data_IF_169926891711
#
_entry.id   IF_169926891711
#
_cell.length_a   1.000
_cell.length_b   1.000
_cell.length_c   1.000
_cell.angle_alpha   90.00
_cell.angle_beta   90.00
_cell.angle_gamma   90.00
#
_symmetry.space_group_name_H-M   'P 1'
#
loop_
_entity.id
_entity.type
_entity.pdbx_description
1 polymer ?
#
# COMPACT_ATOMS: atom_id res chain seq x y z
N UNK A 1 -57.83 3.04 -33.71
CA UNK A 1 -56.00 3.10 -34.59
C UNK A 1 -55.61 2.11 -33.81
N UNK A 2 -56.19 0.95 -33.84
CA UNK A 2 -56.07 0.06 -35.59
C UNK A 2 -54.02 0.14 -35.98
N UNK A 3 -53.44 -1.01 -35.92
CA UNK A 3 -54.04 -2.19 -36.45
C UNK A 3 -53.30 -3.56 -35.84
N UNK A 4 -52.70 -4.64 -35.53
CA UNK A 4 -53.85 -5.75 -35.36
C UNK A 4 -53.24 -7.11 -35.29
N UNK A 5 -53.72 -8.12 -34.38
CA UNK A 5 -53.73 -9.53 -34.32
C UNK A 5 -51.95 -9.96 -34.60
N UNK A 6 -52.33 -11.43 -34.58
CA UNK A 6 -53.70 -12.72 -34.25
C UNK A 6 -53.24 -14.06 -33.86
N UNK A 7 -54.08 -14.75 -33.43
CA UNK A 7 -53.63 -16.32 -32.95
C UNK A 7 -53.24 -17.19 -33.64
N UNK A 8 -52.92 -18.54 -33.13
CA UNK A 8 -53.50 -19.70 -33.27
C UNK A 8 -52.70 -20.73 -32.20
N UNK A 9 -52.97 -21.56 -31.31
CA UNK A 9 -54.11 -22.25 -31.02
C UNK A 9 -54.30 -23.81 -31.15
N UNK A 10 -53.88 -24.45 -29.87
CA UNK A 10 -54.57 -25.95 -29.94
C UNK A 10 -53.98 -26.63 -28.82
N UNK A 11 -54.72 -27.35 -28.23
CA UNK A 11 -55.03 -27.88 -27.09
C UNK A 11 -54.57 -29.20 -27.16
N UNK A 12 -54.05 -29.98 -26.62
CA UNK A 12 -53.75 -32.04 -26.23
C UNK A 12 -53.54 -32.45 -24.96
N UNK A 13 -54.52 -33.73 -24.76
CA UNK A 13 -54.04 -33.76 -23.19
C UNK A 13 -53.80 -35.23 -23.30
N UNK A 14 -53.65 -35.59 -21.78
CA UNK A 14 -53.23 -37.15 -21.61
C UNK A 14 -51.74 -37.62 -21.11
N UNK A 15 -51.29 -38.38 -20.15
CA UNK A 15 -50.94 -38.99 -19.51
C UNK A 15 -51.26 -40.44 -19.73
N UNK A 16 -50.60 -41.41 -19.13
CA UNK A 16 -49.98 -41.62 -18.33
C UNK A 16 -49.03 -43.14 -18.22
N UNK A 17 -48.45 -43.71 -17.16
CA UNK A 17 -46.97 -44.89 -17.05
C UNK A 17 -47.35 -45.27 -15.40
N UNK A 18 -47.23 -46.07 -15.25
CA UNK A 18 -47.22 -46.57 -13.60
C UNK A 18 -45.56 -47.01 -13.31
N UNK A 19 -45.37 -46.53 -12.10
CA UNK A 19 -45.95 -47.32 -10.70
C UNK A 19 -44.73 -48.31 -10.25
N UNK A 20 -43.88 -47.74 -9.80
CA UNK A 20 -43.78 -48.85 -8.36
C UNK A 20 -43.13 -48.28 -6.90
N UNK A 21 -43.02 -48.80 -5.54
CA UNK A 21 -42.70 -48.02 -4.21
C UNK A 21 -43.20 -48.99 -3.39
N UNK A 22 -42.23 -49.23 -1.88
CA UNK A 22 -42.40 -49.68 -0.99
C UNK A 22 -41.69 -48.92 0.07
N UNK A 23 -42.46 -49.35 1.26
CA UNK A 23 -42.51 -48.64 2.63
C UNK A 23 -41.77 -49.05 3.01
N UNK A 24 -41.38 -47.76 4.53
CA UNK A 24 -40.95 -47.82 6.28
C UNK A 24 -39.45 -47.11 6.38
N UNK A 25 -39.46 -46.64 7.76
CA UNK A 25 -40.90 -46.76 8.89
C UNK A 25 -40.62 -46.74 10.37
N UNK A 26 -40.91 -45.65 11.12
CA UNK A 26 -40.06 -44.94 12.41
C UNK A 26 -38.98 -44.84 12.85
N UNK A 27 -38.40 -44.12 13.60
CA UNK A 27 -38.07 -43.06 14.74
C UNK A 27 -36.61 -43.98 15.28
N UNK A 28 -35.39 -43.97 15.86
CA UNK A 28 -34.77 -44.02 16.93
C UNK A 28 -33.60 -42.87 17.00
N UNK A 29 -33.61 -42.12 18.54
CA UNK A 29 -32.94 -41.17 18.94
C UNK A 29 -31.48 -41.54 18.75
N UNK A 30 -30.98 -40.19 19.04
CA UNK A 30 -28.89 -40.26 18.49
C UNK A 30 -28.46 -41.10 19.07
N UNK A 31 -26.96 -41.02 18.50
CA UNK A 31 -26.07 -41.76 19.00
C UNK A 31 -25.07 -40.60 18.61
N UNK A 32 -24.26 -39.82 19.47
CA UNK A 32 -23.20 -39.53 19.23
C UNK A 32 -21.70 -40.00 20.04
N UNK A 33 -21.36 -39.90 18.78
CA UNK A 33 -19.92 -40.07 18.55
C UNK A 33 -19.13 -38.88 17.90
N UNK A 34 -18.09 -38.77 18.89
CA UNK A 34 -16.92 -37.41 18.54
C UNK A 34 -15.36 -38.21 18.18
N UNK A 35 -15.47 -38.42 16.86
CA UNK A 35 -14.00 -38.50 16.31
C UNK A 35 -13.91 -38.49 15.13
N UNK A 36 -12.82 -38.03 14.35
CA UNK A 36 -12.57 -37.89 13.16
C UNK A 36 -11.58 -36.27 13.24
N UNK A 37 -10.19 -35.98 12.98
CA UNK A 37 -9.24 -34.92 13.21
C UNK A 37 -8.90 -34.84 11.38
N UNK A 38 -10.40 -34.46 10.44
CA UNK A 38 -9.13 -34.44 9.04
C UNK A 38 -9.54 -33.10 8.60
N UNK A 39 -9.76 -31.99 9.05
CA UNK A 39 -9.84 -30.51 8.70
C UNK A 39 -8.66 -29.96 8.98
N UNK A 40 -7.61 -30.79 8.94
CA UNK A 40 -6.36 -29.92 9.37
C UNK A 40 -5.09 -29.51 7.88
N UNK A 41 -5.70 -30.39 6.76
CA UNK A 41 -4.99 -30.21 5.21
C UNK A 41 -5.55 -29.11 4.65
N UNK A 42 -6.72 -28.76 5.01
CA UNK A 42 -7.26 -27.19 3.97
C UNK A 42 -6.36 -25.88 3.87
N UNK A 43 -5.56 -25.67 5.22
CA UNK A 43 -4.70 -24.79 5.15
C UNK A 43 -3.68 -24.63 4.67
N UNK A 44 -2.87 -25.65 4.45
CA UNK A 44 -1.34 -25.83 3.95
C UNK A 44 -0.98 -26.05 2.59
N UNK A 45 -2.12 -26.31 2.00
CA UNK A 45 -2.52 -26.54 0.05
C UNK A 45 -2.14 -25.32 -0.37
N UNK A 46 -2.73 -24.05 0.37
CA UNK A 46 -2.83 -22.83 -0.26
C UNK A 46 -1.45 -22.17 -0.34
N UNK A 47 -1.04 -22.09 1.17
CA UNK A 47 0.45 -21.59 1.07
C UNK A 47 1.64 -22.21 0.21
N UNK A 48 1.44 -23.56 0.06
CA UNK A 48 2.78 -24.21 -1.04
C UNK A 48 2.25 -23.66 -2.25
N UNK A 49 1.05 -23.32 -3.09
CA UNK A 49 0.60 -22.77 -4.06
C UNK A 49 0.90 -21.65 -3.82
N UNK A 50 1.28 -20.89 -3.33
CA UNK A 50 1.35 -19.46 -3.29
C UNK A 50 2.61 -18.85 -3.17
N UNK A 51 3.34 -20.38 -2.62
CA UNK A 51 5.07 -19.82 -2.91
C UNK A 51 5.52 -20.12 -3.69
N UNK A 52 4.97 -21.03 -4.64
CA UNK A 52 5.37 -21.72 -5.60
C UNK A 52 4.90 -20.70 -7.26
N UNK A 53 3.59 -20.16 -7.00
CA UNK A 53 3.20 -19.04 -7.91
C UNK A 53 3.83 -17.85 -7.80
N UNK A 54 4.52 -17.45 -6.32
CA UNK A 54 5.51 -16.60 -5.99
C UNK A 54 7.02 -16.56 -6.75
N UNK A 55 7.23 -18.15 -6.86
CA UNK A 55 8.37 -18.50 -7.58
C UNK A 55 8.14 -18.25 -8.64
N UNK A 56 7.43 -18.79 -8.86
CA UNK A 56 7.74 -18.55 -11.32
C UNK A 56 7.04 -17.21 -11.39
N UNK A 57 6.60 -16.46 -10.65
CA UNK A 57 6.19 -14.88 -10.92
C UNK A 57 7.99 -14.19 -11.04
N UNK A 58 8.85 -14.45 -9.90
CA UNK A 58 10.12 -14.28 -9.91
C UNK A 58 11.08 -14.52 -10.57
N UNK A 59 10.79 -16.12 -11.40
CA UNK A 59 11.17 -16.89 -12.12
C UNK A 59 11.18 -15.91 -13.79
N UNK A 60 9.71 -15.35 -13.74
CA UNK A 60 9.20 -15.23 -15.18
C UNK A 60 9.73 -13.43 -15.32
N UNK A 61 10.15 -12.74 -13.64
CA UNK A 61 10.63 -11.37 -13.97
C UNK A 61 12.15 -11.60 -14.26
N UNK A 62 12.73 -12.64 -13.39
CA UNK A 62 14.34 -12.64 -14.06
C UNK A 62 14.57 -13.45 -15.41
N UNK A 63 13.34 -13.67 -16.35
CA UNK A 63 13.55 -14.12 -17.58
C UNK A 63 12.67 -12.95 -18.81
N UNK A 64 12.10 -12.36 -18.27
CA UNK A 64 11.83 -10.83 -18.56
C UNK A 64 13.68 -10.15 -18.93
N UNK A 65 13.77 -9.91 -17.70
CA UNK A 65 15.20 -9.37 -17.25
C UNK A 65 16.42 -9.37 -17.82
N UNK A 66 16.13 -11.25 -18.70
CA UNK A 66 17.20 -12.10 -19.14
C UNK A 66 16.81 -11.51 -20.24
N UNK A 67 15.88 -11.54 -21.35
CA UNK A 67 15.45 -10.96 -22.69
C UNK A 67 15.90 -9.73 -22.71
N UNK A 68 16.59 -8.67 -22.05
CA UNK A 68 16.44 -7.48 -21.99
C UNK A 68 17.83 -7.52 -22.06
N UNK A 69 18.70 -8.83 -21.74
CA UNK A 69 20.47 -8.59 -21.25
C UNK A 69 21.07 -8.62 -22.96
N UNK A 70 20.71 -7.99 -24.11
CA UNK A 70 21.37 -7.25 -25.53
C UNK A 70 21.82 -5.95 -25.32
N UNK A 71 21.57 -4.74 -24.54
CA UNK A 71 21.85 -3.41 -24.63
C UNK A 71 22.30 -2.85 -23.29
N UNK A 72 23.22 -2.19 -23.50
CA UNK A 72 23.49 -1.15 -22.21
C UNK A 72 22.22 0.13 -22.98
N UNK A 73 21.14 -0.30 -22.12
CA UNK A 73 20.28 0.50 -22.55
C UNK A 73 20.24 1.82 -21.76
N UNK A 74 20.13 3.03 -22.55
CA UNK A 74 20.59 4.19 -22.00
C UNK A 74 19.33 4.50 -21.42
N UNK A 75 19.51 5.52 -20.00
CA UNK A 75 18.22 5.82 -19.73
C UNK A 75 18.28 7.54 -18.93
N UNK A 76 17.21 7.95 -18.84
CA UNK A 76 17.06 10.01 -18.69
C UNK A 76 17.49 9.92 -17.63
N UNK A 77 18.83 10.93 -17.73
CA UNK A 77 19.62 11.31 -16.39
C UNK A 77 19.17 12.51 -16.58
N UNK A 78 18.62 13.52 -15.46
CA UNK A 78 18.72 15.01 -15.68
C UNK A 78 19.35 15.72 -14.90
N UNK A 79 20.23 16.25 -15.90
CA UNK A 79 21.35 17.49 -15.77
C UNK A 79 20.39 18.97 -15.22
N UNK A 80 20.25 19.70 -13.88
CA UNK A 80 19.76 20.84 -13.65
C UNK A 80 21.18 21.66 -12.99
N UNK A 81 21.51 23.09 -13.55
CA UNK A 81 21.56 23.98 -13.11
C UNK A 81 20.43 25.09 -12.59
N UNK A 82 20.62 25.68 -11.19
CA UNK A 82 19.72 26.71 -10.20
C UNK A 82 20.94 27.21 -10.06
N UNK A 83 21.69 27.96 -10.29
CA UNK A 83 22.50 29.20 -10.54
C UNK A 83 22.12 30.28 -11.30
N UNK A 84 22.09 31.71 -10.77
CA UNK A 84 21.72 32.60 -12.06
C UNK A 84 22.87 32.38 -13.26
N UNK A 85 22.54 32.46 -14.49
CA UNK A 85 22.79 32.44 -15.85
C UNK A 85 22.29 32.73 -16.98
N UNK A 86 23.31 33.41 -18.06
CA UNK A 86 22.74 33.61 -19.39
C UNK A 86 22.37 32.33 -20.21
N UNK A 87 23.76 31.82 -20.33
CA UNK A 87 23.90 30.12 -20.63
C UNK A 87 24.49 29.36 -20.38
N UNK A 88 23.87 27.86 -20.60
CA UNK A 88 24.45 26.89 -19.57
C UNK A 88 24.39 25.89 -20.62
N UNK A 89 25.84 25.07 -20.44
CA UNK A 89 25.81 23.62 -21.00
C UNK A 89 26.78 22.63 -20.22
N UNK A 90 26.69 21.59 -20.30
CA UNK A 90 26.81 20.12 -19.95
C UNK A 90 27.79 19.25 -20.56
N UNK A 91 28.99 18.83 -20.40
CA UNK A 91 29.98 17.85 -21.14
C UNK A 91 30.47 17.03 -19.71
N UNK A 92 30.91 15.69 -20.37
CA UNK A 92 31.07 14.50 -19.43
C UNK A 92 31.51 13.42 -20.24
N UNK A 93 32.00 12.59 -19.46
CA UNK A 93 32.21 10.87 -20.01
C UNK A 93 31.77 10.26 -20.96
N UNK A 94 29.90 11.00 -20.78
CA UNK A 94 29.12 9.64 -21.70
C UNK A 94 29.47 11.01 -23.19
N UNK A 95 30.27 11.76 -23.37
CA UNK A 95 30.10 12.79 -24.34
C UNK A 95 31.46 12.84 -24.84
N UNK A 96 32.61 11.93 -24.51
CA UNK A 96 33.81 12.18 -24.32
C UNK A 96 34.33 13.58 -24.27
N UNK A 97 33.58 14.17 -23.30
CA UNK A 97 34.07 15.87 -23.04
C UNK A 97 34.33 16.21 -24.50
N UNK A 98 33.64 15.89 -25.70
CA UNK A 98 34.04 16.14 -26.95
C UNK A 98 32.64 17.66 -27.04
N UNK A 99 31.55 17.41 -27.23
CA UNK A 99 30.72 19.12 -27.16
C UNK A 99 30.14 19.35 -25.89
N UNK A 100 29.58 20.60 -26.46
CA UNK A 100 28.61 21.23 -25.08
C UNK A 100 27.15 20.75 -25.71
N UNK A 101 26.40 20.25 -24.79
CA UNK A 101 25.27 20.17 -24.61
C UNK A 101 24.49 21.23 -23.97
N UNK A 102 23.61 21.92 -24.39
CA UNK A 102 23.46 23.12 -24.03
C UNK A 102 21.78 22.71 -23.23
N UNK A 103 21.74 23.53 -22.17
CA UNK A 103 20.28 23.15 -21.19
C UNK A 103 19.21 24.32 -21.76
N UNK A 104 18.36 24.14 -21.48
CA UNK A 104 16.58 24.93 -21.94
C UNK A 104 16.77 25.25 -20.25
N UNK A 105 16.57 26.75 -20.46
CA UNK A 105 16.41 27.64 -19.83
C UNK A 105 14.59 27.45 -19.39
N UNK A 106 14.17 27.55 -18.22
CA UNK A 106 13.40 27.75 -17.64
C UNK A 106 13.40 29.28 -16.49
N UNK A 107 11.98 29.46 -16.10
CA UNK A 107 11.73 30.36 -15.09
C UNK A 107 12.99 30.58 -14.12
N UNK A 108 13.46 29.87 -13.05
CA UNK A 108 14.73 29.31 -12.45
C UNK A 108 15.85 28.83 -12.53
N UNK A 109 15.47 27.80 -12.84
CA UNK A 109 16.45 26.60 -13.88
C UNK A 109 16.39 26.10 -15.44
N UNK A 110 17.99 25.81 -15.36
CA UNK A 110 18.57 25.23 -16.72
C UNK A 110 18.69 23.82 -16.61
N UNK A 111 17.42 22.83 -17.19
CA UNK A 111 17.45 21.53 -17.42
C UNK A 111 17.98 20.74 -18.62
N UNK A 112 18.81 19.90 -18.41
CA UNK A 112 19.13 18.85 -19.86
C UNK A 112 18.56 17.56 -19.57
N UNK A 113 18.01 16.62 -20.60
CA UNK A 113 17.95 15.42 -20.32
C UNK A 113 18.68 14.51 -20.94
N UNK A 114 19.75 13.60 -20.61
CA UNK A 114 20.61 12.78 -21.28
C UNK A 114 20.37 11.60 -20.95
N UNK A 115 20.43 10.65 -21.68
CA UNK A 115 20.37 8.89 -21.75
C UNK A 115 21.44 8.52 -21.49
N UNK A 116 21.76 7.99 -20.20
CA UNK A 116 23.16 7.81 -20.05
C UNK A 116 23.13 5.91 -19.51
N UNK A 117 23.88 4.79 -19.90
CA UNK A 117 23.82 4.16 -19.25
C UNK A 117 24.25 3.46 -18.39
N UNK A 118 24.14 2.52 -17.27
CA UNK A 118 24.48 2.18 -15.93
C UNK A 118 25.68 2.54 -15.53
N UNK A 119 26.15 2.75 -14.32
CA UNK A 119 27.24 3.28 -14.17
C UNK A 119 28.07 4.67 -13.41
N UNK A 120 29.33 4.98 -13.40
CA UNK A 120 29.43 6.59 -12.68
C UNK A 120 29.57 7.14 -14.10
N UNK A 121 29.47 8.59 -13.91
CA UNK A 121 29.37 9.50 -15.22
C UNK A 121 29.94 10.62 -14.62
N UNK A 122 31.80 11.04 -15.26
CA UNK A 122 32.04 12.12 -14.55
C UNK A 122 31.21 13.84 -15.93
N UNK A 123 30.64 14.81 -15.38
CA UNK A 123 30.66 15.78 -16.04
C UNK A 123 30.71 17.16 -15.33
N UNK A 124 30.66 18.53 -15.82
CA UNK A 124 30.89 19.71 -16.07
C UNK A 124 30.15 20.48 -16.39
N UNK A 125 29.30 21.79 -15.66
CA UNK A 125 28.75 22.58 -16.67
C UNK A 125 29.85 23.87 -17.11
N UNK A 126 29.19 24.50 -17.80
CA UNK A 126 29.90 25.50 -18.57
C UNK A 126 28.87 26.46 -18.60
N UNK A 127 28.62 27.22 -17.46
CA UNK A 127 28.09 28.66 -17.13
C UNK A 127 28.89 29.89 -17.96
N UNK A 128 28.38 30.46 -18.40
CA UNK A 128 28.63 31.90 -19.36
C UNK A 128 29.97 31.73 -19.72
N UNK A 129 30.13 30.89 -20.39
CA UNK A 129 31.80 30.17 -20.96
C UNK A 129 32.81 30.02 -19.98
N UNK A 130 32.49 29.84 -18.49
CA UNK A 130 33.22 29.64 -17.72
C UNK A 130 32.78 27.72 -16.88
N UNK A 131 34.12 27.45 -16.58
CA UNK A 131 33.95 25.96 -16.44
C UNK A 131 33.58 25.69 -14.91
N UNK A 132 32.68 25.42 -14.44
CA UNK A 132 31.79 25.02 -12.68
C UNK A 132 31.36 24.32 -12.61
N UNK A 133 31.87 23.77 -11.55
CA UNK A 133 30.98 22.24 -10.63
C UNK A 133 29.42 22.48 -10.17
N UNK A 134 28.45 21.73 -9.67
CA UNK A 134 27.48 21.94 -9.28
C UNK A 134 28.02 21.66 -7.93
N UNK A 135 27.41 22.40 -6.97
CA UNK A 135 27.45 22.88 -5.37
C UNK A 135 27.10 21.54 -4.90
N UNK A 136 25.76 21.36 -5.31
CA UNK A 136 25.05 20.24 -4.70
C UNK A 136 24.74 18.76 -5.14
N UNK A 137 25.44 18.44 -6.84
CA UNK A 137 26.70 17.25 -7.16
C UNK A 137 27.62 16.36 -6.39
N UNK A 138 27.76 15.04 -6.48
CA UNK A 138 29.03 14.87 -6.06
C UNK A 138 30.11 15.06 -6.61
N UNK A 139 31.32 14.89 -6.24
CA UNK A 139 32.59 15.48 -6.86
C UNK A 139 33.48 14.40 -7.03
N UNK A 140 34.35 14.47 -7.96
CA UNK A 140 35.34 13.67 -8.00
C UNK A 140 36.52 13.99 -8.71
N UNK A 141 37.88 13.68 -7.86
CA UNK A 141 39.22 14.13 -8.33
C UNK A 141 39.62 13.26 -9.24
N UNK A 142 40.15 13.54 -10.19
CA UNK A 142 40.61 12.80 -11.84
C UNK A 142 42.12 12.50 -11.20
N UNK A 143 42.46 11.49 -11.94
CA UNK A 143 44.12 11.01 -11.74
C UNK A 143 44.78 12.29 -12.37
N UNK A 144 44.30 13.34 -13.15
CA UNK A 144 45.10 14.35 -13.48
C UNK A 144 45.02 15.54 -12.79
N UNK A 145 44.33 15.28 -11.49
CA UNK A 145 44.04 16.27 -10.26
C UNK A 145 43.30 17.06 -10.95
N UNK A 146 42.39 16.86 -11.88
CA UNK A 146 41.01 17.56 -12.84
C UNK A 146 40.24 17.07 -11.76
N UNK A 147 39.41 18.43 -11.47
CA UNK A 147 38.16 18.06 -10.54
C UNK A 147 36.65 18.66 -11.31
N UNK A 148 35.92 17.00 -11.42
CA UNK A 148 34.45 17.03 -12.05
C UNK A 148 33.34 16.42 -11.18
N UNK A 149 32.18 17.21 -11.17
CA UNK A 149 31.17 15.98 -10.94
C UNK A 149 31.03 14.50 -10.92
N UNK A 150 30.58 13.99 -10.46
CA UNK A 150 30.09 12.97 -10.63
C UNK A 150 28.55 12.20 -10.11
N UNK A 151 27.94 11.65 -10.84
CA UNK A 151 26.75 11.18 -11.14
C UNK A 151 26.92 9.29 -11.54
N UNK A 152 25.81 8.52 -10.28
CA UNK A 152 25.76 7.26 -10.54
C UNK A 152 24.64 6.85 -10.80
N UNK A 153 24.11 6.60 -11.80
CA UNK A 153 23.07 6.01 -12.67
C UNK A 153 22.95 4.34 -12.33
N UNK A 154 22.35 3.58 -11.33
CA UNK A 154 21.92 2.35 -11.30
C UNK A 154 20.23 2.65 -12.07
N UNK A 155 20.46 0.88 -11.84
CA UNK A 155 19.18 0.43 -12.56
C UNK A 155 17.80 0.41 -11.65
N UNK A 156 18.30 0.63 -10.36
CA UNK A 156 17.20 1.29 -9.15
C UNK A 156 16.57 2.56 -9.38
N UNK A 157 17.39 3.54 -10.20
CA UNK A 157 16.97 5.07 -10.03
C UNK A 157 15.66 5.12 -10.65
N UNK A 158 15.32 4.30 -11.47
CA UNK A 158 14.11 4.17 -12.90
C UNK A 158 13.02 3.42 -12.17
N UNK A 159 13.26 2.04 -11.15
CA UNK A 159 12.03 1.17 -10.88
C UNK A 159 11.85 1.85 -9.73
N UNK A 160 10.21 2.58 -9.74
CA UNK A 160 9.99 4.13 -8.48
C UNK A 160 9.69 3.33 -7.06
N UNK A 161 9.95 1.83 -7.22
CA UNK A 161 9.40 1.28 -5.74
C UNK A 161 11.38 1.21 -5.27
N UNK A 162 11.93 1.15 -6.07
CA UNK A 162 13.49 0.75 -5.64
C UNK A 162 13.72 2.01 -5.24
N UNK A 163 14.12 2.71 -6.26
CA UNK A 163 14.19 4.23 -5.60
C UNK A 163 13.57 4.74 -4.27
N UNK A 164 12.63 4.92 -4.68
CA UNK A 164 11.77 5.27 -3.06
C UNK A 164 12.14 4.69 -1.69
N UNK A 165 12.57 2.81 -2.06
CA UNK A 165 12.64 2.20 -1.19
C UNK A 165 14.70 2.60 -0.69
N UNK A 166 15.30 2.37 -1.63
CA UNK A 166 16.67 3.47 -1.38
C UNK A 166 17.06 4.77 -0.98
N UNK A 167 16.23 5.75 -0.58
CA UNK A 167 15.96 6.81 -0.58
C UNK A 167 15.25 7.59 0.94
N UNK A 168 14.30 6.01 1.20
CA UNK A 168 14.17 5.74 2.51
C UNK A 168 14.99 4.84 3.58
N UNK A 169 15.93 4.22 3.13
CA UNK A 169 17.08 3.60 3.66
C UNK A 169 17.63 4.80 4.44
N UNK A 170 18.37 5.83 4.01
CA UNK A 170 19.27 6.85 4.34
C UNK A 170 18.31 8.04 5.44
N UNK A 171 17.21 7.47 4.93
CA UNK A 171 16.08 8.46 5.89
C UNK A 171 16.04 7.81 7.24
N UNK A 172 16.49 7.60 8.41
CA UNK A 172 16.61 6.71 9.85
C UNK A 172 15.24 7.01 10.51
N UNK A 173 14.34 7.59 9.80
CA UNK A 173 12.81 6.83 10.04
C UNK A 173 12.38 5.83 9.93
N UNK A 174 11.76 4.51 10.62
CA UNK A 174 11.43 3.51 9.86
C UNK A 174 9.94 3.84 10.20
N UNK A 175 8.71 3.81 9.34
CA UNK A 175 7.93 3.97 8.87
C UNK A 175 6.90 3.08 9.87
N UNK A 176 6.92 2.57 10.96
CA UNK A 176 6.23 1.82 11.33
C UNK A 176 5.35 2.04 12.27
N UNK A 177 4.22 1.44 11.95
CA UNK A 177 2.85 2.02 12.80
C UNK A 177 3.10 1.93 14.24
N UNK A 178 3.95 1.64 14.94
CA UNK A 178 4.31 1.21 15.94
C UNK A 178 5.53 1.99 16.90
N UNK A 179 5.23 2.20 17.77
CA UNK A 179 6.74 3.34 18.42
C UNK A 179 8.10 2.73 17.45
N UNK A 180 9.23 3.40 17.34
CA UNK A 180 10.21 2.98 17.41
C UNK A 180 10.91 2.17 18.31
N UNK A 181 11.87 1.01 18.17
CA UNK A 181 12.32 0.09 19.23
C UNK A 181 11.17 -0.68 19.93
N UNK A 182 11.98 -1.94 20.38
CA UNK A 182 11.54 -3.27 21.28
C UNK A 182 10.37 -3.39 22.21
N UNK A 183 9.19 -3.58 22.45
CA UNK A 183 8.41 -3.63 23.39
C UNK A 183 9.04 -4.07 25.17
N UNK A 184 9.10 -3.25 26.11
CA UNK A 184 9.50 -3.22 27.21
C UNK A 184 8.61 -3.29 28.51
N UNK A 185 8.91 -3.85 29.26
CA UNK A 185 7.91 -3.61 30.82
C UNK A 185 8.53 -2.55 31.64
N UNK A 186 10.01 -1.65 31.27
CA UNK A 186 10.48 -1.00 32.14
C UNK A 186 9.55 0.68 31.99
N UNK A 187 9.33 1.49 33.27
CA UNK A 187 8.73 2.47 33.20
C UNK A 187 9.23 3.85 32.65
N UNK A 188 8.71 4.31 32.06
CA UNK A 188 9.27 5.51 31.04
C UNK A 188 9.79 6.66 31.89
N UNK A 189 10.68 7.19 32.12
CA UNK A 189 11.14 7.69 32.56
C UNK A 189 11.53 9.48 32.24
N UNK A 190 10.88 10.49 31.95
CA UNK A 190 10.18 11.75 31.19
C UNK A 190 11.78 12.25 31.42
N UNK A 191 12.33 12.45 29.89
CA UNK A 191 13.99 13.12 29.82
C UNK A 191 13.38 14.34 29.25
N UNK A 192 14.42 15.35 29.57
CA UNK A 192 14.07 17.20 29.29
C UNK A 192 13.89 17.63 27.68
N UNK A 193 14.32 16.41 26.58
CA UNK A 193 13.53 16.70 24.85
C UNK A 193 12.56 16.30 24.92
N UNK A 194 11.33 15.60 25.59
CA UNK A 194 9.74 15.24 26.21
C UNK A 194 8.97 16.04 26.54
N UNK A 195 9.42 17.07 26.65
CA UNK A 195 8.73 18.39 26.99
C UNK A 195 7.13 18.81 26.45
N UNK A 196 6.57 18.04 25.98
CA UNK A 196 5.17 18.23 25.52
C UNK A 196 4.51 19.34 26.11
N UNK A 197 4.37 20.40 26.26
CA UNK A 197 3.34 21.38 27.12
C UNK A 197 2.31 20.98 28.00
N UNK A 198 1.75 20.34 27.39
CA UNK A 198 0.34 19.25 27.84
C UNK A 198 -0.05 18.46 26.66
N UNK A 199 -0.63 17.19 27.67
CA UNK A 199 -1.35 16.42 26.46
C UNK A 199 -1.67 16.55 25.43
N UNK A 200 -2.39 15.98 24.16
CA UNK A 200 -2.79 16.01 23.03
C UNK A 200 -4.59 16.71 23.22
N UNK A 201 -5.69 17.55 23.01
CA UNK A 201 -6.58 17.57 23.19
C UNK A 201 -7.75 16.37 22.36
N UNK A 202 -8.56 16.15 23.13
CA UNK A 202 -9.52 14.94 22.71
C UNK A 202 -10.40 15.65 21.77
N UNK A 203 -9.63 14.42 20.54
CA UNK A 203 -10.73 14.93 19.54
C UNK A 203 -11.89 14.80 19.44
N UNK A 204 -12.89 16.15 18.80
CA UNK A 204 -14.57 15.91 19.70
C UNK A 204 -15.31 14.71 19.04
N UNK A 205 -15.22 14.29 17.67
CA UNK A 205 -15.32 13.23 16.93
C UNK A 205 -15.60 11.64 17.83
N UNK A 206 -14.63 11.39 18.71
CA UNK A 206 -14.72 10.54 19.89
C UNK A 206 -15.87 11.09 20.76
N UNK A 207 -16.45 11.68 21.10
CA UNK A 207 -17.22 12.10 22.07
C UNK A 207 -19.03 11.66 20.85
N UNK A 208 -18.95 11.71 20.09
CA UNK A 208 -19.83 11.11 18.84
C UNK A 208 -20.61 9.76 18.97
N UNK A 209 -20.53 9.20 20.64
CA UNK A 209 -20.88 7.74 20.78
C UNK A 209 -22.34 7.65 20.10
N UNK A 210 -21.31 6.35 19.03
CA UNK A 210 -22.75 5.71 18.15
C UNK A 210 -24.07 4.93 18.75
N UNK A 211 -23.86 4.34 19.83
CA UNK A 211 -24.73 4.01 20.79
C UNK A 211 -25.96 4.43 21.38
N UNK A 212 -25.38 6.04 21.60
CA UNK A 212 -25.99 7.39 22.13
C UNK A 212 -27.32 8.02 21.22
N UNK A 213 -26.75 7.55 19.84
CA UNK A 213 -27.68 8.08 18.69
C UNK A 213 -29.40 7.33 18.27
N UNK A 214 -30.26 7.84 18.37
CA UNK A 214 -31.36 7.32 18.44
C UNK A 214 -31.77 6.82 16.93
N UNK A 215 -32.23 5.61 16.97
CA UNK A 215 -32.49 5.29 15.40
C UNK A 215 -34.19 5.43 15.00
N UNK A 216 -34.31 5.35 13.72
CA UNK A 216 -35.82 5.56 13.21
C UNK A 216 -36.32 4.49 13.34
N UNK A 217 -38.21 5.05 13.90
CA UNK A 217 -38.50 3.90 14.37
C UNK A 217 -38.73 2.75 13.80
N UNK A 218 -39.12 3.59 12.41
CA UNK A 218 -39.49 2.16 10.87
C UNK A 218 -37.78 1.20 10.59
N UNK A 219 -36.81 1.15 11.39
CA UNK A 219 -35.82 0.68 11.07
C UNK A 219 -35.60 -0.41 11.67
N UNK A 220 -35.42 -1.64 11.58
CA UNK A 220 -34.90 -2.76 12.50
C UNK A 220 -33.55 -2.26 13.74
N UNK A 221 -33.96 -2.85 14.84
CA UNK A 221 -33.62 -2.21 15.83
C UNK A 221 -32.21 -2.68 15.92
N UNK A 222 -31.40 -3.70 14.99
CA UNK A 222 -29.98 -4.36 15.09
C UNK A 222 -29.18 -3.07 14.32
N UNK A 223 -29.92 -2.31 13.40
CA UNK A 223 -29.05 -1.69 12.75
C UNK A 223 -28.91 -0.38 13.21
N UNK A 224 -27.20 -0.17 13.03
CA UNK A 224 -26.66 1.33 13.63
C UNK A 224 -26.31 2.21 12.17
N UNK A 225 -26.49 3.83 12.51
CA UNK A 225 -25.85 4.34 11.12
C UNK A 225 -24.17 4.45 11.05
N UNK A 226 -23.70 4.41 9.38
CA UNK A 226 -22.11 5.03 9.00
C UNK A 226 -21.33 5.20 10.75
N UNK A 227 -20.43 4.81 10.84
CA UNK A 227 -19.55 5.50 11.85
C UNK A 227 -18.50 5.99 11.06
N UNK A 228 -18.21 7.11 11.32
CA UNK A 228 -16.94 7.70 11.20
C UNK A 228 -15.87 6.87 11.69
N UNK A 229 -14.89 6.57 10.18
CA UNK A 229 -13.39 6.00 10.45
C UNK A 229 -12.58 6.22 12.10
N UNK A 230 -12.67 7.68 12.03
CA UNK A 230 -12.08 8.32 13.11
C UNK A 230 -12.36 6.87 14.94
N UNK A 231 -13.84 7.25 14.83
CA UNK A 231 -14.33 6.26 16.28
C UNK A 231 -14.16 5.24 16.63
N UNK A 232 -13.73 4.16 15.16
CA UNK A 232 -13.17 2.81 14.74
C UNK A 232 -12.19 2.55 15.85
N UNK A 233 -12.08 0.90 16.26
CA UNK A 233 -11.34 0.69 17.55
C UNK A 233 -10.97 1.52 18.76
N UNK A 234 -11.80 2.61 19.23
CA UNK A 234 -12.11 3.20 20.39
C UNK A 234 -13.17 2.03 21.29
N UNK A 235 -12.44 2.56 22.68
CA UNK A 235 -13.37 1.66 23.62
C UNK A 235 -14.13 2.66 24.21
N UNK A 236 -15.67 2.35 23.83
CA UNK A 236 -16.56 2.91 24.52
C UNK A 236 -17.52 2.08 25.72
N UNK A 237 -17.50 2.79 27.31
CA UNK A 237 -17.72 1.96 28.49
C UNK A 237 -18.96 2.65 28.63
N UNK A 238 -20.24 2.20 29.18
CA UNK A 238 -20.89 2.27 30.37
C UNK A 238 -20.36 2.76 31.78
N UNK A 239 -21.07 3.29 32.69
CA UNK A 239 -20.27 3.04 34.30
C UNK A 239 -21.03 1.79 34.97
N UNK A 240 -20.53 1.28 35.42
CA UNK A 240 -20.51 -0.44 36.11
C UNK A 240 -21.59 -0.32 36.87
N UNK A 241 -22.73 -0.52 36.70
CA UNK A 241 -24.21 -1.18 37.76
C UNK A 241 -24.09 -2.63 37.82
N UNK A 242 -24.74 -3.02 39.40
CA UNK A 242 -25.09 -4.15 39.85
C UNK A 242 -24.14 -5.49 39.38
N UNK A 243 -22.85 -4.74 39.68
CA UNK A 243 -21.57 -6.00 39.58
C UNK A 243 -21.14 -6.00 38.13
N UNK A 244 -21.72 -5.39 37.07
CA UNK A 244 -21.60 -6.05 35.66
C UNK A 244 -20.74 -4.74 35.30
N UNK A 245 -19.78 -4.87 34.03
CA UNK A 245 -19.37 -4.00 33.51
C UNK A 245 -19.69 -4.19 32.21
N UNK A 246 -20.03 -3.24 31.55
CA UNK A 246 -20.44 -3.22 29.99
C UNK A 246 -19.27 -2.56 29.22
N UNK A 247 -18.87 -2.88 28.29
CA UNK A 247 -17.84 -2.42 27.16
C UNK A 247 -18.43 -2.20 25.67
N UNK A 248 -17.86 -1.89 24.61
CA UNK A 248 -18.45 -1.73 23.42
C UNK A 248 -17.28 -1.11 22.61
N UNK A 249 -17.34 -1.66 20.96
CA UNK A 249 -16.64 -1.08 20.33
C UNK A 249 -16.46 -1.28 18.98
N UNK A 250 -16.77 -0.16 17.67
CA UNK A 250 -17.22 -0.83 16.84
C UNK A 250 -15.69 -1.02 15.71
N UNK A 251 -15.89 -2.25 14.88
CA UNK A 251 -14.56 -2.55 14.01
C UNK A 251 -15.02 -3.01 13.28
N UNK A 252 -14.47 -2.89 11.77
CA UNK A 252 -14.11 -2.79 10.39
C UNK A 252 -14.12 -4.35 9.65
N UNK A 253 -15.18 -5.07 9.46
CA UNK A 253 -14.75 -5.90 8.46
C UNK A 253 -14.64 -5.90 7.25
N UNK A 254 -13.97 -6.61 6.50
CA UNK A 254 -14.02 -5.81 5.16
C UNK A 254 -14.40 -4.19 4.73
N UNK A 255 -15.74 -4.29 4.11
CA UNK A 255 -16.54 -3.11 4.50
C UNK A 255 -17.67 -2.80 4.49
N UNK A 256 -17.97 -3.59 5.93
CA UNK A 256 -19.36 -3.55 6.90
C UNK A 256 -18.35 -3.39 8.45
N UNK A 257 -19.59 -2.73 9.18
CA UNK A 257 -18.95 -2.22 10.25
C UNK A 257 -20.01 -2.96 11.83
N UNK A 258 -19.39 -3.12 12.66
CA UNK A 258 -19.72 -4.01 13.67
C UNK A 258 -19.66 -3.55 14.72
N UNK A 259 -20.65 -3.39 15.77
CA UNK A 259 -20.43 -2.62 17.51
C UNK A 259 -21.19 -3.97 18.51
N UNK A 260 -19.91 -4.74 18.72
CA UNK A 260 -19.80 -5.77 19.50
C UNK A 260 -20.09 -5.20 21.03
N UNK A 261 -21.25 -5.38 21.81
CA UNK A 261 -20.91 -5.43 23.58
C UNK A 261 -20.66 -6.29 24.09
N UNK A 262 -19.67 -6.02 25.13
CA UNK A 262 -19.44 -7.42 25.98
C UNK A 262 -20.12 -7.18 27.41
N UNK A 263 -21.21 -7.67 27.85
CA UNK A 263 -21.01 -7.64 28.94
C UNK A 263 -20.39 -9.21 30.47
N UNK A 264 -19.79 -7.99 31.17
CA UNK A 264 -18.90 -8.83 32.39
C UNK A 264 -18.89 -8.93 33.55
N UNK A 265 -18.91 -9.70 34.19
CA UNK A 265 -19.54 -9.25 35.96
C UNK A 265 -17.42 -9.10 36.44
N UNK A 266 -17.84 -8.65 37.57
CA UNK A 266 -16.54 -7.89 38.16
C UNK A 266 -16.65 -8.44 39.59
#
# INVERSE_FOLDING_TARGET
MGNSSSDRGGQGERSPSYRDGQQGGKDARPKILMDSTEDADLFNREDQKTNSEMQEFFEWQRDLESLTKGSTQARPTVFRWTGAAKDVYVSGSFNNWASKIPLNKSQNNFVAIVDLPEGEHQYKFCVDGQWTLDPTGSVVTSKTGTVNNMIQVKRTDFEVFDALRLDSEDSAEELSSSPPGPYHQDSYSIKPEDKLKHPPYLPPHLLQVLLNKDTGISCDPTLLPEPNHVMLNHLYALSIKDGVMVLSATHRYKKKYVTTLLYKPI
#
